data_IF_556477866278
#
_entry.id   IF_556477866278
#
_cell.length_a   1.000
_cell.length_b   1.000
_cell.length_c   1.000
_cell.angle_alpha   90.00
_cell.angle_beta   90.00
_cell.angle_gamma   90.00
#
_symmetry.space_group_name_H-M   'P 1'
#
loop_
_entity.id
_entity.type
_entity.pdbx_description
1 polymer ?
#
# COMPACT_ATOMS: atom_id res chain seq x y z
N UNK A 1 30.92 13.46 -43.75
CA UNK A 1 30.40 14.21 -42.38
C UNK A 1 30.62 13.88 -40.99
N UNK A 2 31.14 14.83 -39.90
CA UNK A 2 32.21 14.35 -39.00
C UNK A 2 31.17 14.12 -37.75
N UNK A 3 31.72 12.90 -37.25
CA UNK A 3 31.94 12.45 -35.84
C UNK A 3 32.54 14.00 -34.93
N UNK A 4 31.31 14.30 -34.25
CA UNK A 4 31.84 15.07 -33.20
C UNK A 4 31.88 14.35 -31.70
N UNK A 5 32.44 14.03 -31.24
CA UNK A 5 32.46 13.57 -29.76
C UNK A 5 32.47 14.52 -28.51
N UNK A 6 31.80 14.33 -27.54
CA UNK A 6 31.96 15.36 -26.42
C UNK A 6 31.77 15.06 -25.17
N UNK A 7 32.94 15.53 -24.30
CA UNK A 7 33.86 14.91 -23.66
C UNK A 7 33.39 14.69 -22.28
N UNK A 8 33.19 13.80 -21.44
CA UNK A 8 32.67 13.71 -20.10
C UNK A 8 33.46 15.03 -18.79
N UNK A 9 32.40 15.54 -18.83
CA UNK A 9 32.59 16.56 -17.48
C UNK A 9 32.53 15.91 -16.10
N UNK A 10 33.52 15.45 -15.48
CA UNK A 10 33.36 15.27 -14.00
C UNK A 10 33.60 16.14 -13.53
N UNK A 11 32.50 16.51 -12.58
CA UNK A 11 32.76 17.66 -11.26
C UNK A 11 33.20 17.22 -10.08
N UNK A 12 34.20 17.61 -9.53
CA UNK A 12 34.99 17.30 -8.06
C UNK A 12 34.38 18.46 -7.41
N UNK A 13 34.24 17.88 -6.11
CA UNK A 13 33.68 18.78 -4.76
C UNK A 13 34.63 19.39 -4.81
N UNK A 14 34.38 21.16 -4.05
CA UNK A 14 35.88 21.82 -3.99
C UNK A 14 36.00 21.85 -2.21
N UNK A 15 36.75 21.34 -1.20
CA UNK A 15 36.88 21.86 0.21
C UNK A 15 36.76 22.85 0.08
N UNK A 16 35.94 23.65 1.10
CA UNK A 16 36.57 24.99 2.16
C UNK A 16 37.53 25.06 3.17
N UNK A 17 38.48 25.64 3.33
CA UNK A 17 39.34 25.62 4.53
C UNK A 17 39.22 26.71 4.82
N UNK A 18 39.23 26.54 6.46
CA UNK A 18 38.91 27.43 7.75
C UNK A 18 40.19 28.77 7.60
N UNK A 19 39.85 29.64 8.23
CA UNK A 19 40.83 30.82 8.65
C UNK A 19 40.60 31.25 10.09
N UNK A 20 41.95 31.06 10.61
CA UNK A 20 40.62 31.71 12.18
C UNK A 20 41.54 33.24 12.13
N UNK A 21 41.39 34.15 12.84
CA UNK A 21 41.70 35.29 13.04
C UNK A 21 41.91 35.51 14.77
N UNK A 22 42.78 35.59 15.38
CA UNK A 22 42.90 35.77 16.66
C UNK A 22 43.40 37.33 16.95
N UNK A 23 42.96 38.24 18.10
CA UNK A 23 43.65 39.27 18.91
C UNK A 23 43.00 39.28 19.85
N UNK A 24 43.19 39.05 20.99
CA UNK A 24 43.90 39.77 22.23
C UNK A 24 43.16 40.71 22.91
N UNK A 25 43.22 40.05 24.13
CA UNK A 25 42.53 40.93 25.57
C UNK A 25 43.31 42.26 25.52
N UNK A 26 42.59 42.72 26.78
CA UNK A 26 42.60 44.08 27.50
C UNK A 26 41.46 44.10 29.03
N UNK A 27 41.92 43.36 29.87
CA UNK A 27 41.65 43.91 31.03
C UNK A 27 41.26 45.16 31.46
N UNK A 28 40.31 46.12 32.06
CA UNK A 28 40.60 47.02 33.45
C UNK A 28 39.64 46.78 34.12
N UNK A 29 39.78 46.46 35.05
CA UNK A 29 38.43 46.37 36.53
C UNK A 29 38.21 47.72 36.98
N UNK A 30 36.82 47.93 37.40
CA UNK A 30 36.48 48.81 38.65
C UNK A 30 36.67 49.45 39.74
N UNK A 31 36.10 50.32 39.76
CA UNK A 31 36.43 50.78 41.29
C UNK A 31 35.14 52.19 41.04
N UNK A 32 34.57 51.79 42.24
CA UNK A 32 33.02 52.50 42.65
C UNK A 32 33.22 53.78 43.43
N UNK A 33 32.36 54.72 43.58
CA UNK A 33 31.42 55.37 44.90
C UNK A 33 30.51 55.99 44.45
N UNK A 34 29.42 56.27 45.28
CA UNK A 34 28.61 57.09 46.26
C UNK A 34 27.93 58.52 45.01
N UNK A 35 26.87 58.14 44.97
CA UNK A 35 26.01 59.02 45.66
C UNK A 35 24.53 59.02 44.80
N UNK A 36 23.27 59.22 45.30
CA UNK A 36 22.23 59.80 44.91
C UNK A 36 21.41 60.61 45.58
N UNK A 37 21.18 61.45 44.84
CA UNK A 37 20.08 62.10 45.80
C UNK A 37 18.30 61.74 45.23
N UNK A 38 17.19 61.14 46.09
CA UNK A 38 15.92 60.74 45.83
C UNK A 38 15.60 62.92 45.36
N UNK A 39 14.56 62.75 44.32
CA UNK A 39 13.80 63.60 44.39
C UNK A 39 12.34 62.65 43.99
N UNK A 40 11.37 62.56 44.50
CA UNK A 40 9.93 61.91 44.02
C UNK A 40 9.33 62.89 42.99
N UNK A 41 9.15 62.74 41.40
CA UNK A 41 8.53 63.52 41.28
C UNK A 41 7.44 62.46 40.66
N UNK A 42 6.15 62.19 41.34
CA UNK A 42 5.00 61.40 40.93
C UNK A 42 4.45 62.49 40.30
N UNK A 43 4.47 62.55 38.78
CA UNK A 43 3.82 63.22 37.80
C UNK A 43 2.71 61.66 36.87
N UNK A 44 1.55 62.04 37.89
CA UNK A 44 0.36 61.36 37.69
C UNK A 44 0.11 60.78 35.86
N UNK A 45 0.47 59.85 36.00
CA UNK A 45 -0.30 58.69 34.91
C UNK A 45 -1.12 58.14 35.34
N UNK A 46 -2.95 58.90 35.02
CA UNK A 46 -3.92 58.03 35.51
C UNK A 46 -3.66 56.79 35.06
N UNK A 47 -4.33 55.72 36.16
CA UNK A 47 -4.79 54.34 35.98
C UNK A 47 -5.27 53.92 34.61
N UNK A 48 -5.74 54.58 33.78
CA UNK A 48 -6.07 54.04 32.95
C UNK A 48 -4.90 53.86 31.38
N UNK A 49 -4.05 54.46 31.65
CA UNK A 49 -2.87 54.04 30.78
C UNK A 49 -1.92 53.09 30.91
N UNK A 50 -1.54 52.78 31.99
CA UNK A 50 -1.00 51.38 32.62
C UNK A 50 -1.21 50.05 33.00
N UNK A 51 -3.16 49.97 32.82
CA UNK A 51 -3.60 48.74 32.61
C UNK A 51 -3.76 47.96 31.24
N UNK A 52 -3.51 48.96 29.99
CA UNK A 52 -3.35 48.36 28.67
C UNK A 52 -2.06 47.98 28.25
N UNK A 53 -0.78 47.93 29.20
CA UNK A 53 0.19 47.59 28.73
C UNK A 53 0.28 45.94 29.49
N UNK A 54 -0.29 45.57 30.47
CA UNK A 54 -0.21 44.63 31.28
C UNK A 54 -1.38 43.41 31.05
N UNK A 55 -2.24 43.81 29.75
CA UNK A 55 -2.93 42.33 29.08
C UNK A 55 -2.06 41.62 28.63
N UNK A 56 -2.38 40.04 29.22
CA UNK A 56 -1.62 39.06 29.04
C UNK A 56 -2.37 38.18 28.20
N UNK A 57 -2.00 38.10 26.95
CA UNK A 57 -2.59 37.14 25.75
C UNK A 57 -2.82 35.90 26.21
N UNK A 58 -2.30 35.26 27.44
CA UNK A 58 -1.98 33.95 27.87
C UNK A 58 -3.35 33.73 28.35
N UNK A 59 -3.83 34.45 28.74
CA UNK A 59 -5.45 34.37 29.44
C UNK A 59 -6.56 34.13 28.85
N UNK A 60 -6.56 35.02 27.02
CA UNK A 60 -7.14 34.91 26.01
C UNK A 60 -7.24 33.65 25.53
N UNK A 61 -6.24 32.16 25.38
CA UNK A 61 -6.68 31.06 24.87
C UNK A 61 -5.56 31.69 23.74
N UNK A 62 -4.92 32.43 23.21
CA UNK A 62 -4.28 32.83 21.75
C UNK A 62 -2.99 33.42 22.08
N UNK A 63 -1.69 32.95 23.18
CA UNK A 63 -0.51 33.10 23.05
C UNK A 63 0.32 33.47 21.97
N UNK A 64 0.61 34.66 22.23
CA UNK A 64 1.41 35.60 21.00
C UNK A 64 3.36 34.73 21.06
N UNK A 65 3.01 33.87 19.95
CA UNK A 65 4.51 33.04 20.35
C UNK A 65 5.06 33.22 18.59
N UNK A 66 6.29 32.94 18.50
CA UNK A 66 6.78 33.04 17.44
C UNK A 66 6.33 34.03 16.24
N UNK A 67 5.76 34.59 15.54
CA UNK A 67 6.03 35.78 14.74
C UNK A 67 5.11 36.55 14.63
N UNK A 68 3.73 35.99 15.44
CA UNK A 68 2.84 36.89 16.57
C UNK A 68 2.63 37.60 17.44
N UNK A 69 4.20 37.24 18.13
CA UNK A 69 4.70 37.79 19.16
C UNK A 69 5.34 39.44 18.79
N UNK A 70 5.33 39.95 17.23
CA UNK A 70 5.78 41.15 16.70
C UNK A 70 5.01 41.53 15.62
N UNK A 71 3.73 40.84 15.37
CA UNK A 71 2.85 41.60 15.04
C UNK A 71 2.22 43.51 15.28
N UNK A 72 1.84 44.38 14.72
CA UNK A 72 1.04 45.72 15.60
C UNK A 72 -0.55 45.14 15.66
N UNK A 73 -0.73 45.40 16.80
CA UNK A 73 -2.04 44.92 17.32
C UNK A 73 -3.44 45.52 16.47
N UNK A 74 -2.98 46.54 15.74
CA UNK A 74 -4.08 46.68 14.58
C UNK A 74 -4.53 45.82 13.51
N UNK A 75 -3.30 44.98 13.32
CA UNK A 75 -3.16 43.51 12.33
C UNK A 75 -4.19 42.74 12.86
N UNK A 76 -4.68 42.98 14.12
CA UNK A 76 -5.33 41.54 14.86
C UNK A 76 -6.85 42.28 15.23
N UNK A 77 -6.76 43.74 15.39
CA UNK A 77 -7.59 44.53 16.55
C UNK A 77 -8.24 45.65 15.72
N UNK A 78 -8.38 45.47 14.45
CA UNK A 78 -8.72 46.68 13.61
C UNK A 78 -10.12 47.21 14.18
N UNK A 79 -10.23 48.58 13.92
CA UNK A 79 -10.84 49.39 14.46
C UNK A 79 -10.45 49.63 15.65
N UNK A 80 -9.79 49.49 16.43
CA UNK A 80 -9.44 48.70 17.77
C UNK A 80 -10.69 47.79 18.95
N UNK A 81 -11.02 47.47 17.57
CA UNK A 81 -11.74 45.76 18.66
C UNK A 81 -11.20 44.95 18.98
N UNK A 82 -11.27 44.88 20.27
CA UNK A 82 -10.02 43.64 21.34
C UNK A 82 -11.15 42.32 21.07
N UNK A 83 -12.14 42.71 21.19
CA UNK A 83 -13.43 41.33 21.44
C UNK A 83 -13.69 40.94 20.38
N UNK A 84 -13.67 39.65 20.21
CA UNK A 84 -14.21 38.42 19.48
C UNK A 84 -13.22 38.59 18.33
N UNK A 85 -11.65 38.59 18.11
CA UNK A 85 -10.70 38.42 17.39
C UNK A 85 -10.57 36.90 16.68
N UNK A 86 -10.42 36.55 15.99
CA UNK A 86 -10.91 34.64 15.78
C UNK A 86 -9.23 34.24 16.50
N UNK A 87 -9.17 33.31 17.10
CA UNK A 87 -7.83 32.32 17.60
C UNK A 87 -7.47 31.25 16.93
N UNK A 88 -8.60 30.49 15.49
CA UNK A 88 -8.53 29.89 15.35
C UNK A 88 -7.28 30.28 13.66
N UNK A 89 -6.46 29.54 13.17
CA UNK A 89 -5.43 29.47 12.18
C UNK A 89 -6.37 30.57 10.93
N UNK A 90 -7.35 29.76 10.48
CA UNK A 90 -7.80 29.95 9.18
C UNK A 90 -8.87 31.26 9.52
N UNK A 91 -9.31 31.55 10.37
CA UNK A 91 -10.10 32.83 11.28
C UNK A 91 -9.18 34.16 10.90
N UNK A 92 -7.64 33.88 10.18
CA UNK A 92 -7.09 34.94 9.71
C UNK A 92 -6.30 34.91 8.64
N UNK A 93 -5.95 33.48 8.23
CA UNK A 93 -4.90 33.32 7.73
C UNK A 93 -5.86 32.41 6.21
N UNK A 94 -6.86 32.80 6.03
CA UNK A 94 -7.86 32.67 4.99
C UNK A 94 -8.05 33.58 3.62
N UNK A 95 -8.52 33.19 2.31
CA UNK A 95 -8.51 34.49 1.61
C UNK A 95 -9.43 35.13 1.74
N UNK A 96 -9.66 36.48 1.65
CA UNK A 96 -10.56 37.39 2.37
C UNK A 96 -10.98 37.90 3.68
N UNK A 97 -9.87 37.06 4.32
CA UNK A 97 -9.26 37.58 5.61
C UNK A 97 -8.93 38.77 6.04
N UNK A 98 -8.99 39.08 7.64
CA UNK A 98 -8.35 40.41 8.34
C UNK A 98 -6.83 40.69 7.85
N UNK A 99 -6.50 39.64 7.35
CA UNK A 99 -4.59 39.92 7.40
C UNK A 99 -4.09 39.43 6.10
N UNK A 100 -2.89 39.82 5.54
CA UNK A 100 -2.76 39.18 4.30
C UNK A 100 -1.76 38.35 4.62
N UNK A 101 -2.07 37.03 4.44
CA UNK A 101 -1.69 35.84 4.53
C UNK A 101 -1.42 35.03 3.67
N UNK A 102 -0.17 35.02 4.08
CA UNK A 102 0.37 33.54 3.23
C UNK A 102 -0.47 32.53 2.82
N UNK A 103 -1.12 32.82 1.25
CA UNK A 103 -1.53 31.52 0.72
C UNK A 103 -1.13 30.31 0.69
N UNK A 104 -2.15 28.96 1.11
CA UNK A 104 -1.54 27.70 1.03
C UNK A 104 -1.11 27.23 -0.35
N UNK A 105 0.47 26.89 -0.59
CA UNK A 105 1.08 26.91 -1.80
C UNK A 105 0.45 26.05 -3.04
N UNK A 106 0.37 25.70 -4.06
CA UNK A 106 0.02 24.75 -5.16
C UNK A 106 0.67 23.42 -4.67
N UNK A 107 1.31 23.18 -4.16
CA UNK A 107 1.91 21.78 -3.52
C UNK A 107 1.81 21.33 -2.56
N UNK A 108 0.76 22.32 -1.25
CA UNK A 108 0.06 21.96 -0.28
C UNK A 108 -0.87 20.50 -0.63
N UNK A 109 -0.84 19.90 0.55
CA UNK A 109 -2.09 18.63 0.76
C UNK A 109 -3.57 19.56 0.41
N UNK A 110 -4.35 18.67 -0.33
CA UNK A 110 -6.21 19.29 -0.16
C UNK A 110 -6.47 18.65 1.40
N UNK A 111 -6.98 20.07 1.74
CA UNK A 111 -7.31 19.52 3.19
C UNK A 111 -8.62 20.21 3.88
N UNK A 112 -9.15 19.70 4.41
CA UNK A 112 -10.38 20.07 5.11
C UNK A 112 -9.43 20.95 7.04
N UNK A 113 -9.10 19.75 7.30
CA UNK A 113 -8.43 19.76 8.48
C UNK A 113 -7.99 21.23 9.01
N UNK A 114 -8.02 21.39 10.58
CA UNK A 114 -7.36 22.93 10.96
C UNK A 114 -6.42 22.89 10.69
N UNK A 115 -5.56 24.04 10.74
CA UNK A 115 -3.82 24.16 10.03
C UNK A 115 -3.32 23.59 11.66
N UNK A 116 -3.55 23.21 12.76
CA UNK A 116 -2.76 23.22 13.76
C UNK A 116 -2.48 21.39 13.98
N UNK A 117 -3.31 21.07 12.98
CA UNK A 117 -3.39 19.46 13.13
C UNK A 117 -1.69 19.10 12.38
N UNK A 118 -1.46 19.64 11.14
CA UNK A 118 -0.32 19.87 10.70
C UNK A 118 0.95 20.45 11.01
N UNK A 119 0.56 21.70 11.33
CA UNK A 119 1.76 22.77 11.95
C UNK A 119 1.78 23.34 13.04
N UNK A 120 2.71 22.79 13.86
CA UNK A 120 2.93 22.78 15.45
C UNK A 120 3.21 24.06 16.07
N UNK A 121 4.02 24.56 14.71
CA UNK A 121 4.69 26.06 15.18
C UNK A 121 4.60 27.16 14.47
N UNK A 122 4.70 27.95 15.11
CA UNK A 122 4.32 29.70 14.89
C UNK A 122 5.54 30.62 14.60
N UNK A 123 6.31 29.92 14.70
CA UNK A 123 8.19 30.76 14.49
C UNK A 123 8.10 31.01 12.75
N UNK A 124 8.16 29.57 12.35
CA UNK A 124 8.61 29.21 11.20
C UNK A 124 7.31 28.38 10.05
N UNK A 125 6.32 27.72 10.72
CA UNK A 125 5.65 27.74 9.88
C UNK A 125 5.70 26.34 9.13
N UNK A 126 7.18 25.90 9.30
CA UNK A 126 7.27 25.10 8.30
C UNK A 126 6.99 23.22 9.11
N UNK A 127 7.94 22.48 8.23
CA UNK A 127 7.86 21.01 9.14
C UNK A 127 6.46 20.55 9.75
N UNK A 128 5.46 20.91 8.63
CA UNK A 128 4.02 19.89 9.11
C UNK A 128 4.49 18.84 8.87
N UNK A 129 3.69 17.99 9.55
CA UNK A 129 3.73 16.33 9.90
C UNK A 129 2.72 15.69 9.38
N UNK A 130 2.55 14.77 8.07
CA UNK A 130 1.74 13.94 7.79
C UNK A 130 2.09 12.59 8.00
N UNK A 131 0.71 11.74 8.54
CA UNK A 131 0.41 10.58 9.22
C UNK A 131 0.34 9.60 7.67
N UNK A 132 0.89 9.03 7.18
CA UNK A 132 0.65 8.16 6.01
C UNK A 132 -0.42 6.90 6.45
N UNK A 133 -0.13 6.08 8.17
CA UNK A 133 -1.03 5.23 8.75
C UNK A 133 -2.09 5.47 8.59
N UNK A 134 -2.89 6.77 8.43
CA UNK A 134 -4.71 7.17 8.00
C UNK A 134 -4.65 7.36 6.74
N UNK A 135 -4.01 6.92 6.02
CA UNK A 135 -4.31 6.83 4.60
C UNK A 135 -5.37 5.36 4.37
N UNK A 136 -6.20 6.21 3.62
CA UNK A 136 -7.50 4.93 2.78
C UNK A 136 -6.64 4.19 2.14
N UNK A 137 -6.22 2.99 1.71
CA UNK A 137 -5.35 1.96 0.76
C UNK A 137 -6.56 2.49 -0.56
N UNK A 138 -5.40 2.13 -1.84
CA UNK A 138 -5.96 3.49 -2.76
C UNK A 138 -6.18 4.45 -3.27
N UNK A 139 -6.23 5.10 -2.09
CA UNK A 139 -6.15 6.64 -1.96
C UNK A 139 -4.43 7.75 -2.99
N UNK A 140 -3.49 6.85 -3.08
CA UNK A 140 -2.16 6.98 -3.06
C UNK A 140 -1.70 8.19 -4.11
N UNK A 141 -2.87 7.60 -5.56
CA UNK A 141 -2.20 8.13 -6.76
C UNK A 141 -3.29 10.01 -6.03
N UNK A 142 -4.00 10.49 -5.54
CA UNK A 142 -4.76 11.78 -5.08
C UNK A 142 -3.85 12.57 -4.33
N UNK A 143 -2.57 12.39 -4.10
CA UNK A 143 -1.26 13.02 -3.15
C UNK A 143 -0.07 12.83 -3.77
N UNK A 144 0.37 11.31 -4.19
CA UNK A 144 1.24 11.09 -5.21
C UNK A 144 1.30 10.56 -6.30
N UNK A 145 1.15 12.30 -6.96
CA UNK A 145 0.74 12.78 -8.43
C UNK A 145 1.65 13.60 -9.39
N UNK A 146 2.98 13.67 -8.48
CA UNK A 146 3.80 13.99 -9.19
C UNK A 146 4.00 16.08 -8.88
N UNK A 147 2.82 16.00 -8.33
CA UNK A 147 2.58 17.82 -7.74
C UNK A 147 2.61 17.68 -6.40
N UNK A 148 1.83 16.83 -6.32
CA UNK A 148 1.93 17.82 -4.51
C UNK A 148 3.16 16.49 -3.54
N UNK A 149 3.05 15.13 -3.77
CA UNK A 149 4.58 14.16 -3.78
C UNK A 149 4.71 14.01 -4.77
N UNK A 150 6.40 13.05 -4.39
CA UNK A 150 6.17 12.39 -5.59
C UNK A 150 5.82 11.28 -6.16
N UNK A 151 5.30 11.07 -7.39
CA UNK A 151 4.68 10.15 -8.28
C UNK A 151 5.12 8.58 -8.02
N UNK A 152 4.44 7.79 -8.90
CA UNK A 152 5.50 6.72 -9.66
C UNK A 152 6.48 6.66 -10.40
N UNK A 153 7.05 5.85 -9.68
CA UNK A 153 8.80 5.97 -9.86
C UNK A 153 8.94 5.37 -11.43
N UNK A 154 9.81 5.86 -12.53
CA UNK A 154 9.59 5.17 -14.02
C UNK A 154 9.57 4.17 -13.68
N UNK A 155 10.58 3.10 -13.26
CA UNK A 155 10.92 2.05 -13.11
C UNK A 155 9.22 0.82 -13.03
N UNK A 156 7.67 1.45 -12.78
CA UNK A 156 6.45 0.99 -12.73
C UNK A 156 6.52 1.03 -14.35
N UNK A 157 6.80 0.54 -14.89
CA UNK A 157 6.52 1.21 -16.48
C UNK A 157 5.38 0.12 -17.73
N UNK A 158 6.20 -1.42 -16.42
CA UNK A 158 5.25 -3.19 -17.23
C UNK A 158 5.32 -3.88 -16.16
N UNK A 159 4.40 -4.77 -16.75
CA UNK A 159 4.22 -5.92 -15.53
C UNK A 159 2.78 -5.65 -14.65
N UNK A 160 2.76 -6.35 -13.79
CA UNK A 160 2.13 -6.12 -12.49
C UNK A 160 2.55 -4.67 -11.55
N UNK A 161 3.60 -3.73 -12.00
CA UNK A 161 4.23 -2.90 -11.67
C UNK A 161 3.75 -1.39 -12.21
N UNK A 162 2.57 -1.95 -13.06
CA UNK A 162 1.64 -1.06 -13.97
C UNK A 162 0.33 -0.30 -13.30
N UNK A 163 0.18 -1.17 -12.15
CA UNK A 163 -1.49 -1.24 -11.49
C UNK A 163 -1.94 -0.46 -11.05
N UNK A 164 -3.17 0.14 -11.33
CA UNK A 164 -4.32 1.48 -10.48
C UNK A 164 -3.65 1.81 -9.25
N UNK A 165 -3.38 0.67 -8.58
CA UNK A 165 -3.65 0.75 -6.86
C UNK A 165 -1.74 0.57 -6.67
N UNK A 166 -1.35 1.47 -5.53
CA UNK A 166 0.14 1.22 -5.16
C UNK A 166 0.17 0.03 -3.85
N UNK A 167 -1.04 -0.05 -3.21
CA UNK A 167 -1.41 -0.69 -2.03
C UNK A 167 -1.31 -2.72 -2.00
N UNK A 168 -0.82 -3.25 -3.22
CA UNK A 168 -1.19 -4.53 -3.59
C UNK A 168 0.23 -4.46 -3.07
N UNK A 169 1.20 -3.48 -2.93
CA UNK A 169 2.60 -3.93 -2.78
C UNK A 169 3.64 -3.39 -1.68
N UNK A 170 2.90 -1.70 -1.33
CA UNK A 170 3.53 -0.79 -0.41
C UNK A 170 2.53 -0.49 0.49
N UNK A 171 3.31 -0.98 1.08
CA UNK A 171 2.16 -0.52 2.77
C UNK A 171 2.60 1.19 3.14
N UNK A 172 1.77 1.47 4.05
CA UNK A 172 1.29 2.75 4.30
C UNK A 172 2.67 3.50 4.78
N UNK A 173 3.04 2.47 6.10
CA UNK A 173 4.22 3.24 6.84
C UNK A 173 5.68 1.96 6.45
N UNK A 174 5.60 1.81 5.47
CA UNK A 174 6.66 1.50 4.84
C UNK A 174 6.98 0.95 3.47
N UNK A 175 7.37 1.45 2.85
CA UNK A 175 7.39 1.65 1.22
C UNK A 175 8.23 0.79 0.62
N UNK A 176 9.46 0.37 1.30
CA UNK A 176 10.55 -1.01 0.72
C UNK A 176 10.64 -1.63 2.22
N UNK A 177 11.07 -2.90 1.65
CA UNK A 177 10.74 -3.76 0.83
C UNK A 177 9.21 -4.01 0.25
N UNK A 178 8.87 -3.49 -0.45
CA UNK A 178 7.56 -4.12 -1.69
C UNK A 178 7.52 -5.66 -1.54
N UNK A 179 6.06 -5.70 -1.02
CA UNK A 179 5.66 -7.45 -1.33
C UNK A 179 4.26 -6.95 -1.45
N UNK A 180 4.04 -8.21 -2.57
CA UNK A 180 2.76 -8.83 -2.96
C UNK A 180 1.66 -9.38 -1.67
N UNK A 181 0.82 -8.57 -1.85
CA UNK A 181 -0.59 -8.87 -0.65
C UNK A 181 -1.27 -10.01 -1.69
N UNK A 182 -1.14 -11.30 -0.53
CA UNK A 182 -1.48 -12.54 -1.64
C UNK A 182 -3.34 -12.40 -0.93
N UNK A 183 -3.69 -11.35 -0.13
CA UNK A 183 -5.13 -11.88 -0.15
C UNK A 183 -6.02 -11.34 -0.83
N UNK A 184 -5.09 -9.72 -2.10
CA UNK A 184 -5.47 -9.31 -3.33
C UNK A 184 -6.07 -10.28 -4.15
N UNK A 185 -6.98 -10.91 -4.71
CA UNK A 185 -8.01 -12.02 -6.14
C UNK A 185 -7.09 -11.38 -7.37
N UNK A 186 -7.10 -12.40 -8.17
CA UNK A 186 -6.82 -12.38 -9.35
C UNK A 186 -6.15 -14.06 -9.58
N UNK A 187 -6.24 -13.52 -11.23
CA UNK A 187 -5.86 -14.98 -12.17
C UNK A 187 -3.75 -15.30 -11.14
N UNK A 188 -3.60 -16.41 -10.64
CA UNK A 188 -2.56 -17.07 -10.23
C UNK A 188 -1.37 -16.63 -11.40
N UNK A 189 -1.63 -17.47 -12.45
CA UNK A 189 -0.79 -17.53 -13.96
C UNK A 189 -0.51 -16.12 -14.14
N UNK A 190 -1.02 -14.92 -13.78
CA UNK A 190 -0.73 -13.79 -14.34
C UNK A 190 0.12 -13.17 -13.90
N UNK A 191 0.54 -13.75 -12.22
CA UNK A 191 1.70 -13.08 -11.81
C UNK A 191 2.69 -14.55 -11.89
N UNK A 192 2.34 -15.42 -11.73
CA UNK A 192 3.22 -16.88 -11.28
C UNK A 192 3.81 -17.34 -12.67
N UNK A 193 4.22 -17.20 -13.81
CA UNK A 193 4.50 -16.87 -14.46
C UNK A 193 5.87 -17.18 -15.18
N UNK A 194 6.57 -17.40 -14.32
CA UNK A 194 8.39 -17.79 -14.74
C UNK A 194 9.33 -16.40 -14.64
N UNK A 195 8.41 -15.55 -14.99
CA UNK A 195 9.02 -13.90 -15.23
C UNK A 195 8.89 -13.22 -14.04
N UNK A 196 7.32 -12.90 -13.76
CA UNK A 196 7.50 -11.68 -12.18
C UNK A 196 7.58 -12.55 -11.27
N UNK A 197 6.47 -13.69 -11.21
CA UNK A 197 6.95 -14.14 -9.98
C UNK A 197 7.46 -16.30 -10.60
N UNK A 198 7.83 -16.87 -9.46
CA UNK A 198 7.89 -18.24 -9.76
C UNK A 198 7.14 -18.81 -10.31
N UNK A 199 6.72 -19.37 -11.56
CA UNK A 199 5.78 -19.74 -11.89
C UNK A 199 5.81 -21.62 -11.39
N UNK A 200 5.16 -22.63 -12.49
CA UNK A 200 5.14 -23.91 -12.53
C UNK A 200 7.27 -24.47 -12.25
N UNK A 201 7.16 -25.29 -11.05
CA UNK A 201 8.54 -25.64 -11.09
C UNK A 201 8.52 -26.89 -12.10
N UNK A 202 10.21 -27.06 -12.00
CA UNK A 202 10.20 -28.40 -12.93
C UNK A 202 9.86 -30.00 -12.74
N UNK A 203 9.07 -30.76 -13.28
CA UNK A 203 8.17 -31.68 -12.66
C UNK A 203 6.68 -31.08 -12.32
N UNK A 204 6.21 -30.13 -12.56
CA UNK A 204 4.86 -29.99 -12.28
C UNK A 204 4.24 -30.36 -13.24
N UNK A 205 2.87 -30.75 -12.89
CA UNK A 205 1.93 -32.02 -13.97
C UNK A 205 1.77 -30.43 -15.54
N UNK A 206 1.79 -31.33 -16.75
CA UNK A 206 1.60 -30.57 -17.97
C UNK A 206 0.43 -30.44 -18.12
N UNK A 207 -0.04 -28.87 -17.36
CA UNK A 207 -1.71 -28.16 -17.70
C UNK A 207 -1.70 -26.91 -18.03
N UNK A 208 -2.86 -26.43 -18.59
CA UNK A 208 -2.73 -24.91 -18.93
C UNK A 208 -4.21 -24.58 -18.13
N UNK A 209 -4.54 -25.06 -16.98
CA UNK A 209 -5.28 -24.92 -16.04
C UNK A 209 -4.90 -23.80 -14.66
N UNK A 210 -6.09 -23.17 -14.69
CA UNK A 210 -5.24 -22.35 -13.40
C UNK A 210 -4.78 -22.85 -12.15
N UNK A 211 -4.23 -22.07 -11.40
CA UNK A 211 -3.25 -22.79 -9.88
C UNK A 211 -4.71 -23.01 -9.01
N UNK A 212 -5.84 -21.98 -9.30
CA UNK A 212 -6.69 -22.01 -7.89
C UNK A 212 -7.54 -23.66 -7.85
N UNK A 213 -7.47 -24.05 -9.02
CA UNK A 213 -8.27 -25.52 -9.31
C UNK A 213 -7.65 -27.00 -8.48
N UNK A 214 -6.24 -26.50 -8.36
CA UNK A 214 -5.13 -27.43 -7.94
C UNK A 214 -4.83 -27.18 -6.30
N UNK A 215 -4.32 -25.68 -6.39
CA UNK A 215 -4.12 -25.10 -4.91
C UNK A 215 -5.13 -24.30 -4.57
N UNK A 216 -5.21 -24.67 -2.97
CA UNK A 216 -6.39 -24.56 -2.12
C UNK A 216 -5.77 -23.59 -0.94
N UNK A 217 -4.45 -23.39 -1.16
CA UNK A 217 -3.52 -22.15 -0.05
C UNK A 217 -3.34 -21.12 -1.12
N UNK A 218 -3.43 -19.87 -0.76
CA UNK A 218 -2.59 -18.97 -1.02
C UNK A 218 -1.47 -18.28 -0.65
N UNK A 219 -0.85 -18.97 0.66
CA UNK A 219 0.08 -18.64 1.26
C UNK A 219 1.63 -19.81 0.94
N UNK A 220 1.50 -20.54 0.29
CA UNK A 220 2.51 -21.95 0.09
C UNK A 220 1.57 -22.53 -0.73
N UNK A 221 2.82 -23.04 -1.82
CA UNK A 221 2.57 -23.90 -2.70
C UNK A 221 2.08 -25.71 -2.44
N UNK A 222 2.41 -25.93 -1.26
CA UNK A 222 2.44 -27.15 -0.56
C UNK A 222 0.76 -28.11 -0.28
N UNK A 223 -0.27 -26.87 -0.77
CA UNK A 223 -1.89 -27.18 -0.92
C UNK A 223 -2.13 -27.74 -2.23
N UNK A 224 -1.40 -28.50 -3.01
CA UNK A 224 -1.70 -29.31 -4.02
C UNK A 224 -2.39 -30.39 -4.21
N UNK A 225 -3.50 -31.16 -4.65
CA UNK A 225 -3.81 -32.49 -4.91
C UNK A 225 -3.13 -33.80 -4.10
N UNK A 226 -1.74 -33.32 -4.28
CA UNK A 226 -0.79 -34.58 -4.61
C UNK A 226 -0.26 -34.42 -5.94
N UNK A 227 0.49 -35.66 -6.17
CA UNK A 227 1.31 -35.66 -7.20
C UNK A 227 0.25 -36.20 -8.03
N UNK A 228 0.12 -36.44 -9.41
CA UNK A 228 -1.09 -37.22 -10.43
C UNK A 228 0.08 -38.75 -9.72
N UNK A 229 -1.44 -39.47 -9.03
CA UNK A 229 -0.75 -41.27 -9.09
C UNK A 229 -0.90 -41.67 -10.64
N UNK A 230 0.25 -42.58 -10.53
CA UNK A 230 0.27 -43.37 -11.51
C UNK A 230 -1.02 -44.19 -12.03
N UNK A 231 -1.66 -44.10 -11.40
CA UNK A 231 -3.06 -44.93 -11.87
C UNK A 231 -4.00 -43.83 -11.94
N UNK A 232 -3.98 -42.67 -12.01
CA UNK A 232 -4.81 -41.71 -12.34
C UNK A 232 -5.96 -42.47 -13.34
N UNK A 233 -7.18 -41.79 -13.60
CA UNK A 233 -8.38 -42.07 -14.36
C UNK A 233 -8.05 -41.54 -16.12
N UNK A 234 -7.64 -42.26 -16.97
CA UNK A 234 -7.46 -41.81 -18.15
C UNK A 234 -8.84 -40.74 -18.66
N UNK A 235 -8.46 -39.67 -19.14
CA UNK A 235 -9.56 -38.89 -19.75
C UNK A 235 -9.04 -38.44 -20.62
N UNK A 236 -9.91 -37.83 -21.87
CA UNK A 236 -9.30 -37.06 -23.05
C UNK A 236 -9.16 -36.06 -22.88
N UNK A 237 -7.51 -35.84 -23.14
CA UNK A 237 -7.13 -34.43 -22.25
C UNK A 237 -7.42 -32.98 -23.08
N UNK A 238 -8.21 -33.20 -24.10
CA UNK A 238 -7.56 -31.47 -24.89
C UNK A 238 -8.64 -30.40 -24.15
N UNK A 239 -9.90 -30.92 -23.32
CA UNK A 239 -11.20 -29.89 -23.37
C UNK A 239 -11.58 -29.59 -21.91
N UNK A 240 -10.90 -31.06 -20.78
CA UNK A 240 -11.65 -31.43 -19.60
C UNK A 240 -10.74 -31.01 -18.41
N UNK A 241 -11.06 -29.82 -17.64
CA UNK A 241 -10.25 -28.92 -16.94
C UNK A 241 -10.28 -29.83 -15.39
N UNK A 242 -9.36 -30.05 -14.67
CA UNK A 242 -8.98 -31.06 -13.68
C UNK A 242 -10.07 -30.66 -12.57
N UNK A 243 -10.78 -29.25 -12.32
CA UNK A 243 -12.31 -29.16 -11.50
C UNK A 243 -13.26 -29.69 -12.09
N UNK A 244 -13.18 -30.59 -13.20
CA UNK A 244 -14.15 -31.35 -13.68
C UNK A 244 -14.26 -32.65 -13.18
N UNK A 245 -13.36 -33.12 -12.85
CA UNK A 245 -13.17 -34.57 -12.15
C UNK A 245 -12.34 -34.22 -10.55
N UNK A 246 -11.98 -33.08 -9.79
CA UNK A 246 -11.86 -32.84 -8.51
C UNK A 246 -12.26 -31.85 -7.69
N UNK A 247 -13.15 -32.07 -7.06
CA UNK A 247 -13.87 -30.92 -6.43
C UNK A 247 -12.96 -30.93 -4.64
N UNK A 248 -12.81 -29.87 -4.48
CA UNK A 248 -12.07 -29.52 -3.13
C UNK A 248 -10.84 -30.84 -2.94
N UNK A 249 -10.29 -31.32 -3.49
CA UNK A 249 -9.45 -32.04 -3.61
C UNK A 249 -9.89 -33.63 -3.72
N UNK A 250 -10.91 -33.48 -3.73
CA UNK A 250 -11.94 -35.30 -3.49
C UNK A 250 -12.00 -35.30 -5.17
N UNK A 251 -12.38 -36.86 -5.88
CA UNK A 251 -12.35 -37.35 -7.27
C UNK A 251 -13.62 -37.11 -6.80
N UNK A 252 -14.93 -36.41 -8.03
CA UNK A 252 -16.04 -36.70 -7.79
C UNK A 252 -16.61 -38.45 -8.06
N UNK A 253 -17.38 -39.03 -8.29
CA UNK A 253 -18.27 -40.33 -7.74
C UNK A 253 -19.40 -39.92 -8.53
N UNK A 254 -19.79 -41.28 -8.81
CA UNK A 254 -20.95 -41.99 -9.35
C UNK A 254 -21.56 -41.15 -11.03
N UNK A 255 -22.95 -40.45 -11.40
CA UNK A 255 -22.73 -40.07 -12.79
C UNK A 255 -22.09 -39.00 -13.30
N UNK A 256 -21.59 -38.09 -12.13
CA UNK A 256 -20.46 -36.92 -12.08
C UNK A 256 -19.51 -37.54 -13.24
N UNK A 257 -18.72 -38.72 -12.45
CA UNK A 257 -17.79 -39.19 -12.76
C UNK A 257 -17.95 -39.72 -14.49
N UNK A 258 -18.89 -40.66 -14.71
CA UNK A 258 -19.14 -41.33 -15.62
C UNK A 258 -19.44 -40.45 -16.76
N UNK A 259 -19.45 -39.16 -16.99
CA UNK A 259 -20.27 -37.87 -17.47
C UNK A 259 -18.49 -37.13 -18.33
N UNK A 260 -17.48 -37.78 -18.00
CA UNK A 260 -16.14 -37.12 -18.06
C UNK A 260 -14.67 -38.05 -18.28
N UNK A 261 -15.57 -39.62 -18.37
CA UNK A 261 -14.28 -40.34 -18.33
C UNK A 261 -14.68 -41.58 -19.84
N UNK A 262 -13.73 -42.03 -20.20
CA UNK A 262 -14.29 -42.64 -21.18
C UNK A 262 -14.84 -43.74 -21.72
N UNK A 263 -15.61 -44.16 -22.67
CA UNK A 263 -16.59 -44.90 -23.20
C UNK A 263 -16.37 -46.39 -23.25
N UNK A 264 -14.74 -46.81 -22.41
CA UNK A 264 -14.06 -48.02 -22.36
C UNK A 264 -14.47 -48.47 -20.57
N UNK A 265 -15.25 -49.13 -20.45
CA UNK A 265 -16.05 -49.25 -19.39
C UNK A 265 -14.82 -50.65 -18.68
N UNK A 266 -14.50 -50.97 -19.38
CA UNK A 266 -13.20 -52.46 -19.26
C UNK A 266 -11.84 -51.42 -18.30
N UNK A 267 -11.81 -50.43 -18.78
CA UNK A 267 -10.10 -49.65 -18.56
C UNK A 267 -10.34 -49.59 -16.98
N UNK A 268 -11.95 -48.56 -16.73
CA UNK A 268 -12.25 -48.66 -14.56
C UNK A 268 -13.00 -50.10 -13.77
N UNK A 269 -13.76 -50.95 -15.20
CA UNK A 269 -14.51 -51.56 -14.07
C UNK A 269 -13.29 -53.27 -14.00
N UNK A 270 -12.35 -53.23 -14.92
CA UNK A 270 -11.89 -54.65 -14.55
C UNK A 270 -11.63 -55.19 -12.82
N UNK A 271 -11.47 -56.52 -12.95
CA UNK A 271 -10.68 -56.56 -11.34
C UNK A 271 -9.57 -56.31 -11.28
N UNK A 272 -8.57 -56.50 -12.25
CA UNK A 272 -7.52 -56.23 -12.38
C UNK A 272 -6.95 -54.42 -12.57
N UNK A 273 -8.00 -53.64 -12.64
CA UNK A 273 -7.42 -52.47 -12.84
C UNK A 273 -6.97 -51.72 -11.40
N UNK A 274 -6.12 -51.12 -11.31
CA UNK A 274 -5.45 -50.63 -10.21
C UNK A 274 -6.02 -48.90 -9.79
N UNK A 275 -7.03 -48.53 -10.15
CA UNK A 275 -6.90 -46.92 -9.91
C UNK A 275 -7.42 -47.00 -7.99
N UNK A 276 -6.98 -45.99 -7.21
CA UNK A 276 -7.61 -45.31 -6.46
C UNK A 276 -9.43 -45.98 -5.98
N UNK A 277 -10.08 -46.36 -4.89
CA UNK A 277 -11.31 -46.06 -4.58
C UNK A 277 -12.48 -47.76 -4.46
N UNK A 278 -13.75 -46.95 -4.18
CA UNK A 278 -14.27 -48.29 -4.37
C UNK A 278 -15.45 -48.37 -5.63
N UNK A 279 -14.35 -48.27 -6.38
CA UNK A 279 -15.70 -48.50 -7.50
C UNK A 279 -15.91 -50.09 -8.01
N UNK A 280 -17.42 -50.81 -8.46
CA UNK A 280 -17.71 -51.58 -8.30
C UNK A 280 -16.54 -52.44 -9.96
N UNK A 281 -16.12 -53.57 -8.96
CA UNK A 281 -15.01 -54.39 -10.15
C UNK A 281 -15.64 -55.30 -10.51
N UNK A 282 -15.17 -56.02 -11.98
CA UNK A 282 -16.20 -57.20 -13.14
C UNK A 282 -15.00 -57.99 -13.38
N UNK A 283 -14.78 -59.30 -13.40
CA UNK A 283 -14.14 -59.78 -14.17
C UNK A 283 -15.13 -60.78 -15.48
N UNK A 284 -14.45 -60.13 -16.26
CA UNK A 284 -14.98 -60.58 -18.09
C UNK A 284 -14.18 -62.10 -18.07
N UNK A 285 -15.42 -62.75 -18.83
CA UNK A 285 -15.06 -64.20 -18.98
C UNK A 285 -16.22 -65.42 -17.93
N UNK A 286 -16.40 -64.64 -16.70
CA UNK A 286 -17.17 -65.36 -15.72
C UNK A 286 -18.31 -65.08 -15.70
N UNK A 287 -18.80 -63.23 -16.62
CA UNK A 287 -20.16 -62.93 -16.87
C UNK A 287 -21.02 -63.37 -17.84
N UNK A 288 -22.17 -63.47 -17.77
CA UNK A 288 -22.96 -64.43 -18.43
C UNK A 288 -22.70 -63.66 -20.02
N UNK A 289 -22.36 -64.52 -20.71
CA UNK A 289 -22.00 -64.58 -22.15
C UNK A 289 -20.86 -62.96 -22.68
N UNK A 290 -20.01 -63.12 -21.44
CA UNK A 290 -18.97 -62.04 -21.51
C UNK A 290 -17.62 -63.00 -21.81
N UNK A 291 -16.98 -62.46 -23.05
CA UNK A 291 -15.73 -63.02 -23.86
C UNK A 291 -14.40 -62.06 -22.89
N UNK A 292 -13.18 -63.00 -22.70
CA UNK A 292 -12.47 -61.74 -21.86
C UNK A 292 -11.90 -60.48 -22.94
N UNK A 293 -11.94 -60.04 -23.91
CA UNK A 293 -11.54 -59.24 -24.79
C UNK A 293 -12.97 -58.09 -25.25
N UNK A 294 -14.25 -58.33 -24.40
CA UNK A 294 -15.21 -57.92 -25.05
C UNK A 294 -15.51 -56.49 -24.08
N UNK A 295 -15.50 -55.01 -24.79
CA UNK A 295 -15.89 -53.83 -24.22
C UNK A 295 -17.87 -54.24 -23.78
N UNK A 296 -17.74 -53.21 -22.83
CA UNK A 296 -19.28 -54.28 -22.39
C UNK A 296 -20.15 -52.99 -23.29
N UNK A 297 -20.05 -51.86 -23.76
CA UNK A 297 -20.65 -51.37 -24.62
C UNK A 297 -21.70 -52.32 -25.58
N UNK A 298 -21.32 -53.36 -26.06
CA UNK A 298 -22.07 -54.23 -26.94
C UNK A 298 -23.22 -55.11 -26.67
N UNK A 299 -23.41 -54.74 -25.23
CA UNK A 299 -24.80 -55.49 -24.29
C UNK A 299 -25.27 -54.60 -23.08
N UNK A 300 -24.47 -53.51 -22.95
CA UNK A 300 -24.80 -52.89 -21.80
C UNK A 300 -24.56 -51.15 -22.42
N UNK A 301 -25.92 -50.44 -22.75
CA UNK A 301 -25.62 -49.04 -22.73
C UNK A 301 -24.99 -47.87 -22.24
N UNK A 302 -24.56 -46.79 -22.70
CA UNK A 302 -23.42 -45.83 -22.48
C UNK A 302 -23.72 -44.85 -21.04
N UNK A 303 -25.43 -45.11 -20.77
CA UNK A 303 -26.15 -44.06 -19.93
C UNK A 303 -26.86 -44.28 -18.39
N UNK A 304 -25.82 -45.23 -17.70
CA UNK A 304 -26.16 -45.92 -16.71
C UNK A 304 -25.57 -44.74 -15.39
N UNK A 305 -26.69 -44.02 -14.94
CA UNK A 305 -27.03 -43.52 -13.86
C UNK A 305 -27.00 -44.06 -12.10
N UNK A 306 -26.92 -45.54 -12.54
CA UNK A 306 -27.24 -46.34 -10.80
C UNK A 306 -26.90 -47.58 -11.15
N UNK A 307 -26.44 -48.28 -10.83
CA UNK A 307 -26.53 -49.93 -10.84
C UNK A 307 -27.08 -50.53 -9.70
N UNK A 308 -28.08 -50.15 -9.37
CA UNK A 308 -28.98 -51.01 -8.31
C UNK A 308 -29.75 -51.92 -9.21
N UNK A 309 -29.08 -53.05 -9.24
CA UNK A 309 -29.79 -54.78 -9.71
C UNK A 309 -29.66 -55.35 -8.45
#
# INVERSE_FOLDING_TARGET
>A
MKQITLDKIFLKPRSFMSALLVLSLSLFSIFATAAQPDVDASSGKTQTERSTRDFNHMVTGFPLTGLHATVECASCHVGGVFKGTPRNCAGCHTEGMRVVATLKSLKHLVTTEPCEVCHTNTVSFYGARFNHGKVVAGQCSSCHNGIIATGRAPSHTSGKKLTDTCDHCHRTYAWIPATWNHTVGGFCSSCHNGVDATGKSAGHIATTDECNNCHTTQLTWLGALGAKPSNHILYTPTTTACSSCHIGGTVVTGNTLHRYVSTSCRTCHNSTATYLGKMSKKTLGNHEGSTAAQDCTSCHRTQYTNWNI
#
